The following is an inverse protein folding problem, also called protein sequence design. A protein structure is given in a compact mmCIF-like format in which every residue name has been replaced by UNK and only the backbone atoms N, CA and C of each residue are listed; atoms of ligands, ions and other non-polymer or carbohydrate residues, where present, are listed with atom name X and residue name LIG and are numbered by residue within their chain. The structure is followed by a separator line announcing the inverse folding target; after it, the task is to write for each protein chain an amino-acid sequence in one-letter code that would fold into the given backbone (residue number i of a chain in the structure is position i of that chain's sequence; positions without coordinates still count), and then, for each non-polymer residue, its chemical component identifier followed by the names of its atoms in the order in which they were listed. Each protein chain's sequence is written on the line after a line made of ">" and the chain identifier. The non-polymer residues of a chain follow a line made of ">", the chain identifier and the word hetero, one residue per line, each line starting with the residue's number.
data_IF_115220392371
#
_entry.id   IF_115220392371
#
_cell.length_a   1.000
_cell.length_b   1.000
_cell.length_c   1.000
_cell.angle_alpha   90.00
_cell.angle_beta   90.00
_cell.angle_gamma   90.00
#
_symmetry.space_group_name_H-M   'P 1'
#
loop_
_entity.id
_entity.type
_entity.pdbx_description
1 polymer ?
#
# COMPACT_ATOMS: atom_id res chain seq x y z
N UNK A 1 9.49 4.14 10.77
CA UNK A 1 9.03 3.44 9.80
C UNK A 1 8.55 4.28 8.52
N UNK A 2 8.53 4.35 7.36
CA UNK A 2 8.18 5.35 6.44
C UNK A 2 6.53 5.32 5.77
N UNK A 3 6.61 6.42 5.63
CA UNK A 3 4.62 6.58 5.18
C UNK A 3 4.86 6.60 3.90
N UNK A 4 3.51 6.76 3.22
CA UNK A 4 3.34 6.79 2.15
C UNK A 4 1.79 7.08 1.90
N UNK A 5 1.52 8.40 1.12
CA UNK A 5 0.28 8.64 0.47
C UNK A 5 -0.22 7.38 -0.73
N UNK A 6 -1.16 7.24 -0.61
CA UNK A 6 -1.77 6.56 -1.91
C UNK A 6 -3.66 6.84 -2.47
N UNK A 7 -4.23 6.38 -3.15
CA UNK A 7 -5.43 6.99 -3.35
C UNK A 7 -6.29 5.62 -3.59
N UNK A 8 -7.10 5.22 -2.90
CA UNK A 8 -7.92 4.27 -3.22
C UNK A 8 -7.79 3.50 -4.86
N UNK A 9 -8.19 2.62 -5.21
CA UNK A 9 -8.81 2.85 -6.50
C UNK A 9 -10.17 2.37 -7.14
N UNK A 10 -11.00 2.13 -5.41
CA UNK A 10 -12.44 2.29 -5.43
C UNK A 10 -13.06 3.16 -4.86
N UNK A 11 -12.55 3.87 -4.06
CA UNK A 11 -13.33 5.31 -3.68
C UNK A 11 -12.81 6.40 -3.40
N UNK A 12 -11.17 6.18 -4.12
CA UNK A 12 -10.68 7.50 -4.89
C UNK A 12 -9.63 8.58 -3.31
N UNK A 13 -10.18 8.09 -1.90
CA UNK A 13 -9.74 8.48 -0.75
C UNK A 13 -8.47 8.68 -0.38
N UNK A 14 -8.12 9.40 -0.25
CA UNK A 14 -6.47 9.62 0.04
C UNK A 14 -6.50 8.84 1.57
N UNK A 15 -5.20 7.90 1.23
CA UNK A 15 -4.72 6.92 2.59
C UNK A 15 -3.31 7.30 3.04
N UNK A 16 -2.90 7.15 4.55
CA UNK A 16 -1.66 7.16 4.40
C UNK A 16 -1.36 5.64 4.71
N UNK A 17 -0.37 5.13 4.50
CA UNK A 17 0.85 3.34 4.98
C UNK A 17 1.73 3.40 5.34
N UNK A 18 1.83 3.11 6.28
CA UNK A 18 3.25 3.16 6.49
C UNK A 18 3.77 1.57 6.62
N UNK A 19 5.13 1.85 6.48
CA UNK A 19 5.76 1.12 5.64
C UNK A 19 6.85 0.22 6.62
N UNK A 20 7.47 -0.99 6.26
CA UNK A 20 8.74 -0.81 7.40
C UNK A 20 9.97 -0.78 6.47
N UNK A 21 10.60 -0.41 6.51
CA UNK A 21 12.22 -0.10 5.69
C UNK A 21 13.14 -1.15 5.50
N UNK A 22 12.53 -2.29 7.04
CA UNK A 22 13.48 -3.50 6.82
C UNK A 22 12.79 -4.46 6.46
N UNK A 23 12.00 -4.53 5.83
CA UNK A 23 11.82 -5.80 4.17
C UNK A 23 11.89 -4.80 2.94
N UNK A 24 12.46 -5.81 1.81
CA UNK A 24 12.48 -4.66 1.17
C UNK A 24 11.97 -5.24 0.24
N UNK A 25 11.28 -6.55 0.64
CA UNK A 25 9.67 -6.93 -0.81
C UNK A 25 8.90 -7.03 -0.28
N UNK A 26 7.98 -6.15 0.22
CA UNK A 26 6.35 -6.30 0.67
C UNK A 26 5.74 -6.79 0.09
N UNK A 27 4.73 -7.39 0.50
CA UNK A 27 3.36 -8.19 -0.43
C UNK A 27 2.23 -8.54 0.59
N UNK A 28 1.04 -7.34 0.29
CA UNK A 28 0.07 -8.12 1.66
C UNK A 28 -1.48 -7.73 0.92
N UNK A 29 -2.58 -7.82 1.17
CA UNK A 29 -3.58 -7.92 1.58
C UNK A 29 -4.43 -6.83 2.70
N UNK A 30 -5.12 -6.04 2.17
CA UNK A 30 -5.59 -5.03 3.59
C UNK A 30 -6.96 -4.48 2.64
N UNK A 31 -7.66 -4.22 3.71
CA UNK A 31 -8.79 -3.53 3.33
C UNK A 31 -8.72 -2.02 3.22
N UNK A 32 -9.76 -1.75 2.09
CA UNK A 32 -9.53 0.02 2.56
C UNK A 32 -10.44 0.29 4.02
N UNK A 33 -9.73 1.82 4.15
CA UNK A 33 -10.28 2.20 5.68
C UNK A 33 -11.74 2.56 5.43
N UNK A 34 -12.30 2.84 4.21
CA UNK A 34 -13.16 4.07 4.03
C UNK A 34 -14.18 2.73 3.04
N UNK A 35 -13.79 2.11 2.19
CA UNK A 35 -14.72 1.45 1.51
C UNK A 35 -14.98 -0.14 1.42
N UNK A 36 -13.76 -0.26 2.48
CA UNK A 36 -13.71 -1.74 2.95
C UNK A 36 -13.37 -2.78 1.68
N UNK A 37 -12.86 -2.09 0.64
CA UNK A 37 -13.07 -3.55 -0.78
C UNK A 37 -11.31 -4.13 -0.52
N UNK A 38 -11.15 -5.18 -0.42
CA UNK A 38 -9.71 -5.91 -0.27
C UNK A 38 -8.63 -5.44 -1.38
N UNK A 39 -7.30 -4.53 -0.86
CA UNK A 39 -6.03 -3.77 -1.64
C UNK A 39 -5.08 -4.81 -1.57
N UNK A 40 -4.39 -5.16 -2.64
CA UNK A 40 -3.18 -5.90 -2.81
C UNK A 40 -1.78 -4.65 -2.81
N UNK A 41 -1.29 -4.98 -1.89
CA UNK A 41 -0.08 -4.28 -2.07
C UNK A 41 1.34 -4.91 -2.47
N UNK A 42 2.00 -4.07 -2.94
CA UNK A 42 3.37 -4.42 -3.84
C UNK A 42 4.47 -3.46 -3.19
N UNK A 43 5.46 -3.71 -2.83
CA UNK A 43 6.46 -2.45 -2.11
C UNK A 43 7.62 -2.69 -2.68
N UNK A 44 7.93 -2.22 -3.37
CA UNK A 44 9.78 -2.58 -3.02
C UNK A 44 10.54 -1.15 -2.30
N UNK A 45 11.39 -1.52 -1.13
CA UNK A 45 12.14 -0.59 -0.09
C UNK A 45 13.89 -0.92 -0.63
N UNK A 46 14.23 0.22 -0.78
CA UNK A 46 15.76 0.61 -0.87
C UNK A 46 16.43 1.11 0.13
N UNK A 47 17.27 1.09 1.02
CA UNK A 47 18.11 2.34 1.64
C UNK A 47 17.18 3.05 2.76
N UNK A 48 15.98 2.48 3.33
CA UNK A 48 15.37 2.93 3.47
C UNK A 48 13.97 4.11 2.59
N UNK A 49 14.53 3.85 1.34
CA UNK A 49 13.31 4.54 0.43
C UNK A 49 12.19 3.41 -0.49
N UNK A 50 11.75 4.40 -0.33
CA UNK A 50 10.48 3.29 -1.39
C UNK A 50 11.07 3.56 -2.94
N UNK A 51 11.27 2.82 -2.96
CA UNK A 51 11.77 2.63 -4.65
C UNK A 51 9.92 2.40 -5.93
N UNK A 52 8.95 1.13 -5.31
CA UNK A 52 8.48 0.65 -5.40
C UNK A 52 7.17 0.73 -4.83
N UNK A 53 6.40 1.08 -5.55
CA UNK A 53 4.38 0.65 -4.57
C UNK A 53 3.57 0.92 -5.57
N UNK A 54 2.71 -0.01 -5.74
CA UNK A 54 1.70 -0.42 -6.19
C UNK A 54 0.55 -1.04 -5.29
N UNK A 55 -0.78 -0.39 -5.58
CA UNK A 55 -1.99 -0.90 -4.77
C UNK A 55 -2.93 -1.31 -5.99
N UNK A 56 -3.35 -2.54 -6.06
CA UNK A 56 -4.61 -2.92 -7.08
C UNK A 56 -5.68 -3.52 -5.90
N UNK A 57 -6.97 -3.31 -7.04
CA UNK A 57 -8.03 -3.55 -6.21
C UNK A 57 -8.00 -5.04 -7.15
N UNK A 58 -8.93 -5.83 -5.90
CA UNK A 58 -8.81 -7.07 -5.87
C UNK A 58 -10.32 -7.16 -5.82
N UNK A 59 -11.07 -8.00 -6.50
CA UNK A 59 -12.36 -8.58 -7.08
C UNK A 59 -12.66 -10.09 -6.70
N UNK A 60 -13.66 -10.11 -5.45
CA UNK A 60 -13.94 -11.34 -5.12
C UNK A 60 -15.01 -11.96 -5.58
#
# INVERSE_FOLDING_TARGET
>A
MLEYCFDCPHCWQNQLKMIDPSILNQQFIEDCETCCNPLQFRINVNENLIEFFEVLSIEQ
#
